data_IF_274866339550
#
_entry.id   IF_274866339550
#
_cell.length_a   1.000
_cell.length_b   1.000
_cell.length_c   1.000
_cell.angle_alpha   90.00
_cell.angle_beta   90.00
_cell.angle_gamma   90.00
#
_symmetry.space_group_name_H-M   'P 1'
#
loop_
_entity.id
_entity.type
_entity.pdbx_description
1 polymer ?
#
# COMPACT_ATOMS: atom_id res chain seq x y z
N UNK A 1 -2.13 7.05 -17.34
CA UNK A 1 -0.92 6.16 -17.31
C UNK A 1 -1.28 4.73 -16.48
N UNK A 2 -0.27 3.89 -16.31
CA UNK A 2 -0.58 2.61 -15.75
C UNK A 2 -0.15 2.87 -14.64
N UNK A 3 -0.97 1.77 -13.46
CA UNK A 3 -0.59 2.18 -11.99
C UNK A 3 -0.94 1.11 -11.59
N UNK A 4 -0.21 0.13 -10.65
CA UNK A 4 -0.29 -0.94 -10.29
C UNK A 4 -0.12 -0.73 -9.00
N UNK A 5 -0.99 -1.04 -7.93
CA UNK A 5 -1.53 -1.02 -6.64
C UNK A 5 -1.77 -2.30 -5.98
N UNK A 6 -0.93 -2.59 -4.58
CA UNK A 6 -0.60 -2.92 -3.62
C UNK A 6 -1.86 -3.17 -2.58
N UNK A 7 -2.49 -3.97 -2.59
CA UNK A 7 -3.56 -3.69 -0.92
C UNK A 7 -3.86 -4.92 -0.42
N UNK A 8 -3.63 -4.68 1.22
CA UNK A 8 -3.67 -5.98 1.72
C UNK A 8 -5.22 -6.03 1.94
N UNK A 9 -6.07 -6.93 1.53
CA UNK A 9 -7.49 -7.25 2.55
C UNK A 9 -7.84 -7.69 3.90
N UNK A 10 -8.25 -6.93 4.55
CA UNK A 10 -8.18 -7.87 5.93
C UNK A 10 -9.01 -9.11 6.08
N UNK A 11 -8.87 -9.89 6.69
CA UNK A 11 -9.28 -11.14 7.54
C UNK A 11 -10.49 -10.86 7.97
N UNK A 12 -10.99 -9.83 9.01
CA UNK A 12 -11.79 -9.64 9.64
C UNK A 12 -12.42 -8.24 9.08
N UNK A 13 -13.83 -7.80 9.64
CA UNK A 13 -14.37 -6.39 9.57
C UNK A 13 -13.60 -5.78 10.07
N UNK A 14 -13.38 -4.47 9.40
CA UNK A 14 -12.75 -3.10 9.78
C UNK A 14 -14.18 -2.22 9.34
N UNK A 15 -13.46 -0.81 10.36
CA UNK A 15 -14.95 0.23 10.25
C UNK A 15 -14.21 1.20 9.14
N UNK A 16 -14.93 2.11 9.05
CA UNK A 16 -14.26 2.84 8.01
C UNK A 16 -13.97 4.19 8.71
N UNK A 17 -12.92 5.13 8.74
CA UNK A 17 -12.76 6.10 9.12
C UNK A 17 -12.71 7.40 8.41
N UNK A 18 -12.75 8.61 8.35
CA UNK A 18 -12.78 9.77 7.78
C UNK A 18 -11.11 9.88 8.26
N UNK A 19 -10.36 10.69 7.09
CA UNK A 19 -8.86 10.96 6.63
C UNK A 19 -8.76 12.61 6.47
N UNK A 20 -9.82 13.39 6.30
CA UNK A 20 -10.03 14.80 5.97
C UNK A 20 -9.11 15.64 6.55
N UNK A 21 -7.59 16.44 6.14
CA UNK A 21 -6.82 17.23 6.80
C UNK A 21 -5.72 16.61 7.74
N UNK A 22 -5.81 15.04 8.32
CA UNK A 22 -5.01 14.21 8.86
C UNK A 22 -3.62 13.73 8.27
N UNK A 23 -2.56 13.76 9.43
CA UNK A 23 -1.20 13.08 8.90
C UNK A 23 -0.54 13.99 7.97
N UNK A 24 0.36 13.59 7.35
CA UNK A 24 1.39 14.03 6.31
C UNK A 24 0.65 13.95 5.08
N UNK A 25 0.08 13.38 4.49
CA UNK A 25 -0.84 13.49 3.70
C UNK A 25 -2.05 14.32 3.02
N UNK A 26 -2.95 15.08 4.25
CA UNK A 26 -3.62 16.33 4.15
C UNK A 26 -4.54 16.34 3.28
N UNK A 27 -5.30 15.27 3.09
CA UNK A 27 -6.13 14.56 2.15
C UNK A 27 -7.02 15.54 2.30
N UNK A 28 -8.12 16.21 0.68
CA UNK A 28 -9.19 16.82 0.59
C UNK A 28 -10.35 15.71 0.52
N UNK A 29 -9.85 14.57 0.54
CA UNK A 29 -11.67 13.73 0.93
C UNK A 29 -12.10 13.60 2.19
N UNK A 30 -13.68 14.10 2.05
CA UNK A 30 -14.04 13.79 3.11
C UNK A 30 -15.12 12.95 3.87
N UNK A 31 -14.93 11.91 3.14
CA UNK A 31 -15.80 11.09 3.11
C UNK A 31 -15.21 9.45 3.91
N UNK A 32 -15.94 9.00 4.73
CA UNK A 32 -15.24 7.47 5.12
C UNK A 32 -15.19 6.75 4.40
N UNK A 33 -13.46 5.93 4.73
CA UNK A 33 -12.90 5.17 3.48
C UNK A 33 -13.25 3.81 4.89
N UNK A 34 -12.54 2.60 4.38
CA UNK A 34 -12.29 1.51 4.93
C UNK A 34 -10.62 1.55 4.76
N UNK A 35 -10.37 1.48 3.07
CA UNK A 35 -8.93 1.78 2.60
C UNK A 35 -8.51 3.41 2.15
N UNK A 36 -7.33 3.81 3.08
CA UNK A 36 -7.25 4.96 2.95
C UNK A 36 -6.61 5.25 1.60
N UNK A 37 -5.56 4.77 0.51
CA UNK A 37 -5.73 4.79 -0.65
C UNK A 37 -6.65 5.25 -1.36
N UNK A 38 -8.09 4.81 -1.41
CA UNK A 38 -9.35 5.66 -1.80
C UNK A 38 -8.97 6.79 -1.54
N UNK A 39 -9.06 7.82 -0.29
CA UNK A 39 -8.84 9.13 -0.29
C UNK A 39 -7.83 9.81 -0.95
N UNK A 40 -6.82 9.00 -1.21
CA UNK A 40 -5.79 9.38 -2.23
C UNK A 40 -5.60 9.52 -3.33
N UNK A 41 -6.59 8.62 -3.61
CA UNK A 41 -7.54 8.42 -5.22
C UNK A 41 -8.10 9.35 -5.97
N UNK A 42 -8.86 9.61 -4.80
CA UNK A 42 -9.90 11.01 -5.23
C UNK A 42 -9.03 12.28 -5.50
N UNK A 43 -7.96 12.42 -5.45
CA UNK A 43 -6.73 13.41 -5.66
C UNK A 43 -5.89 13.77 -6.34
N UNK A 44 -5.55 12.10 -6.87
CA UNK A 44 -4.28 11.52 -7.18
C UNK A 44 -4.74 10.90 -8.93
N UNK A 45 -5.79 10.50 -8.87
CA UNK A 45 -6.36 9.72 -9.97
C UNK A 45 -6.47 10.79 -11.28
N UNK A 46 -6.15 10.60 -12.13
CA UNK A 46 -6.57 11.52 -13.63
C UNK A 46 -7.79 10.97 -14.66
N UNK A 47 -8.14 11.41 -15.41
CA UNK A 47 -8.72 10.21 -16.30
C UNK A 47 -8.23 10.05 -17.52
N UNK A 48 -8.83 8.46 -17.92
CA UNK A 48 -7.88 7.40 -18.45
C UNK A 48 -7.20 6.91 -17.61
N UNK A 49 -6.76 6.85 -16.70
CA UNK A 49 -5.82 6.04 -15.72
C UNK A 49 -6.08 4.45 -16.33
N UNK A 50 -5.34 3.84 -15.77
CA UNK A 50 -5.38 2.45 -15.70
C UNK A 50 -4.84 1.67 -14.68
N UNK A 51 -5.92 1.23 -14.23
CA UNK A 51 -5.49 0.67 -12.84
C UNK A 51 -5.02 -0.51 -12.45
N UNK A 52 -4.54 -1.37 -12.02
CA UNK A 52 -4.01 -2.67 -11.71
C UNK A 52 -4.32 -2.89 -10.66
N UNK A 53 -5.18 -3.49 -9.87
CA UNK A 53 -5.18 -3.62 -7.96
C UNK A 53 -5.27 -5.38 -7.82
N UNK A 54 -3.98 -5.35 -7.14
CA UNK A 54 -3.53 -6.04 -6.38
C UNK A 54 -3.53 -6.23 -5.05
N UNK A 55 -4.94 -7.18 -5.42
CA UNK A 55 -5.54 -7.86 -3.78
C UNK A 55 -4.36 -8.75 -3.36
N UNK A 56 -3.92 -8.16 -2.04
CA UNK A 56 -3.09 -9.53 -1.36
C UNK A 56 -4.19 -10.52 0.05
N UNK A 57 -4.10 -11.04 -0.60
CA UNK A 57 -5.57 -11.99 0.66
C UNK A 57 -4.51 -12.85 0.90
N UNK A 58 -4.82 -13.41 2.39
CA UNK A 58 -4.77 -14.46 3.31
C UNK A 58 -5.52 -15.46 3.60
N UNK A 59 -5.21 -16.68 2.69
CA UNK A 59 -6.18 -18.17 3.16
C UNK A 59 -5.76 -18.50 4.27
N UNK A 60 -6.82 -18.72 4.99
CA UNK A 60 -6.31 -19.54 6.35
C UNK A 60 -7.35 -21.23 6.13
N UNK A 61 -7.88 -21.79 5.10
CA UNK A 61 -8.54 -22.91 4.90
C UNK A 61 -10.04 -22.81 5.37
N UNK A 62 -10.50 -21.60 6.63
CA UNK A 62 -11.53 -21.58 7.13
C UNK A 62 -12.67 -20.91 6.54
N UNK A 63 -13.54 -21.65 5.74
CA UNK A 63 -14.53 -20.94 4.48
C UNK A 63 -15.56 -19.72 4.98
N UNK A 64 -15.47 -19.28 6.15
CA UNK A 64 -16.03 -18.04 6.76
C UNK A 64 -15.07 -17.07 7.11
N UNK A 65 -14.27 -17.12 7.52
CA UNK A 65 -13.05 -16.17 7.25
C UNK A 65 -12.45 -16.04 5.59
N UNK A 66 -12.21 -16.61 4.71
CA UNK A 66 -11.97 -16.36 3.38
C UNK A 66 -13.41 -15.65 2.96
N UNK A 67 -14.34 -16.42 2.89
CA UNK A 67 -15.73 -15.48 2.36
C UNK A 67 -15.58 -14.00 3.51
N UNK A 68 -15.15 -13.60 4.22
CA UNK A 68 -15.29 -12.48 4.62
C UNK A 68 -14.47 -11.65 4.34
N UNK A 69 -13.04 -12.36 4.02
CA UNK A 69 -12.16 -11.68 2.72
C UNK A 69 -12.30 -11.06 1.66
N UNK A 70 -13.57 -12.10 1.01
CA UNK A 70 -13.77 -11.57 -0.43
C UNK A 70 -14.87 -10.35 0.12
N UNK A 71 -15.54 -10.46 1.17
CA UNK A 71 -16.76 -9.14 1.23
C UNK A 71 -15.70 -8.11 1.36
N UNK A 72 -14.66 -7.87 2.10
CA UNK A 72 -13.90 -7.10 2.23
C UNK A 72 -12.92 -6.29 0.99
N UNK A 73 -12.97 -7.44 0.28
CA UNK A 73 -12.33 -6.87 -1.37
C UNK A 73 -13.56 -6.68 -1.85
N UNK A 74 -14.83 -6.65 -1.66
CA UNK A 74 -15.51 -5.94 -2.35
C UNK A 74 -16.08 -4.71 -1.94
N UNK A 75 -15.73 -4.22 -0.52
CA UNK A 75 -15.90 -2.97 0.14
C UNK A 75 -14.76 -2.13 -0.29
N UNK A 76 -13.80 -2.29 -1.37
CA UNK A 76 -12.87 -1.81 -1.90
C UNK A 76 -13.19 -1.37 -3.33
N UNK A 77 -13.80 -2.44 -3.56
CA UNK A 77 -14.01 -2.03 -5.13
C UNK A 77 -15.52 -1.16 -5.09
N UNK A 78 -16.36 -1.13 -4.14
CA UNK A 78 -17.18 -0.12 -4.54
C UNK A 78 -17.17 1.61 -3.80
N UNK A 79 -15.86 1.52 -2.66
CA UNK A 79 -15.25 2.47 -2.07
C UNK A 79 -14.30 3.51 -4.03
N UNK A 80 -14.02 2.60 -4.28
CA UNK A 80 -13.05 2.64 -5.51
C UNK A 80 -14.05 3.47 -6.67
N UNK A 81 -14.89 2.52 -6.95
CA UNK A 81 -16.17 3.17 -7.67
C UNK A 81 -16.98 4.48 -7.26
N UNK A 82 -16.78 4.55 -5.87
CA UNK A 82 -16.89 5.79 -5.71
C UNK A 82 -16.32 7.14 -5.83
N UNK A 83 -15.02 6.43 -6.08
CA UNK A 83 -14.10 7.45 -5.86
C UNK A 83 -13.80 8.16 -7.11
N UNK A 84 -14.15 6.91 -8.37
CA UNK A 84 -13.79 7.06 -10.14
C UNK A 84 -14.88 7.58 -10.73
N UNK A 85 -16.43 7.48 -10.28
CA UNK A 85 -17.22 7.52 -11.14
C UNK A 85 -18.03 8.45 -12.21
N UNK A 86 -16.88 9.50 -11.86
CA UNK A 86 -17.13 10.25 -12.98
C UNK A 86 -15.62 10.63 -13.71
N UNK A 87 -14.98 9.46 -13.81
CA UNK A 87 -13.65 9.39 -14.82
C UNK A 87 -13.84 8.18 -15.80
N UNK A 88 -13.27 8.40 -16.45
CA UNK A 88 -12.89 7.05 -17.84
C UNK A 88 -12.08 6.19 -17.05
N UNK A 89 -11.52 5.41 -16.36
CA UNK A 89 -10.58 4.68 -15.77
C UNK A 89 -11.15 3.49 -16.13
N UNK A 90 -10.03 2.72 -16.39
CA UNK A 90 -9.84 1.55 -16.54
C UNK A 90 -9.45 0.47 -15.32
N UNK A 91 -10.28 -0.56 -15.18
CA UNK A 91 -9.72 -1.57 -13.45
C UNK A 91 -9.66 -2.89 -14.12
N UNK A 92 -8.62 -2.82 -13.30
CA UNK A 92 -8.62 -4.42 -13.04
C UNK A 92 -8.39 -5.13 -11.86
N UNK A 93 -8.59 -5.60 -11.49
CA UNK A 93 -8.81 -6.85 -10.14
C UNK A 93 -8.06 -8.39 -10.09
N UNK A 94 -6.78 -7.84 -9.40
CA UNK A 94 -5.90 -9.76 -9.45
C UNK A 94 -6.10 -10.17 -7.84
N UNK A 95 -6.54 -10.77 -7.14
CA UNK A 95 -5.89 -11.69 -6.29
C UNK A 95 -4.91 -12.44 -6.01
N UNK A 96 -4.08 -11.92 -5.40
CA UNK A 96 -2.63 -12.73 -4.85
C UNK A 96 -2.75 -13.37 -3.54
N UNK A 97 -3.10 -14.80 -3.92
CA UNK A 97 -3.69 -15.43 -2.02
C UNK A 97 -2.23 -15.86 -1.97
N UNK A 98 -2.21 -16.17 -0.74
CA UNK A 98 -0.77 -16.44 -0.03
C UNK A 98 -1.36 -17.06 1.49
N UNK A 99 -0.75 -17.86 2.12
CA UNK A 99 -1.12 -18.83 2.72
C UNK A 99 -1.01 -17.80 4.44
N UNK A 100 -1.53 -17.90 5.49
CA UNK A 100 -1.20 -17.23 6.84
C UNK A 100 -0.08 -17.63 7.60
N UNK A 101 0.49 -18.50 7.22
CA UNK A 101 1.91 -18.92 7.67
C UNK A 101 2.95 -18.01 7.20
N UNK A 102 3.99 -17.99 8.12
CA UNK A 102 5.17 -16.75 7.85
C UNK A 102 6.70 -17.57 7.49
N UNK A 103 6.71 -18.91 7.22
CA UNK A 103 8.02 -19.91 7.04
C UNK A 103 8.25 -18.71 5.88
N UNK A 104 9.70 -18.98 5.57
CA UNK A 104 10.67 -18.68 4.46
C UNK A 104 9.79 -19.38 3.43
N UNK A 105 9.38 -20.27 2.97
CA UNK A 105 9.24 -20.69 1.51
C UNK A 105 7.89 -19.70 1.23
N UNK A 106 6.96 -19.64 1.84
CA UNK A 106 5.70 -18.93 1.99
C UNK A 106 6.30 -16.78 1.94
N UNK A 107 7.05 -16.41 2.29
CA UNK A 107 8.08 -15.32 2.04
C UNK A 107 8.20 -15.38 0.49
N UNK A 108 8.34 -16.36 -0.02
CA UNK A 108 9.24 -16.50 -1.26
C UNK A 108 8.43 -16.59 -2.33
N UNK A 109 7.56 -17.60 -1.92
CA UNK A 109 6.21 -17.37 -2.96
C UNK A 109 5.44 -16.10 -2.80
N UNK A 110 5.46 -15.75 -1.83
CA UNK A 110 4.53 -14.43 -1.47
C UNK A 110 5.49 -13.21 -2.49
N UNK A 111 6.38 -13.26 -2.66
CA UNK A 111 7.38 -12.01 -3.16
C UNK A 111 7.42 -12.87 -4.77
N UNK A 112 7.20 -13.73 -5.00
CA UNK A 112 7.84 -14.19 -6.61
C UNK A 112 6.01 -14.12 -7.18
N UNK A 113 4.59 -14.09 -6.67
CA UNK A 113 3.24 -13.48 -7.21
C UNK A 113 3.39 -12.41 -7.23
N UNK A 114 4.16 -11.26 -6.15
CA UNK A 114 3.94 -10.09 -6.12
C UNK A 114 4.45 -9.29 -7.05
N UNK A 115 5.95 -9.65 -7.49
CA UNK A 115 6.53 -9.11 -8.85
C UNK A 115 6.31 -9.88 -10.01
N UNK A 116 5.46 -11.27 -9.84
CA UNK A 116 4.50 -11.45 -11.68
C UNK A 116 3.80 -10.35 -11.62
N UNK A 117 3.47 -9.58 -10.86
CA UNK A 117 2.22 -8.96 -11.15
C UNK A 117 2.39 -7.17 -11.68
N UNK A 118 3.93 -7.35 -11.65
CA UNK A 118 4.49 -5.89 -12.34
C UNK A 118 4.25 -5.51 -13.72
N UNK A 119 4.92 -4.80 -14.31
CA UNK A 119 4.80 -4.49 -15.67
C UNK A 119 5.76 -2.86 -15.71
N UNK A 120 6.21 -2.85 -16.80
CA UNK A 120 7.28 -1.87 -17.11
C UNK A 120 6.42 -0.50 -17.56
N UNK A 121 7.36 0.54 -16.86
CA UNK A 121 6.81 2.16 -16.64
C UNK A 121 5.59 2.72 -16.15
N UNK A 122 5.24 1.42 -15.57
CA UNK A 122 4.18 1.84 -14.58
C UNK A 122 4.43 2.47 -13.12
N UNK A 123 3.47 3.26 -12.58
CA UNK A 123 3.62 4.03 -11.14
C UNK A 123 2.57 2.68 -10.03
N UNK A 124 3.87 2.64 -9.35
CA UNK A 124 3.55 2.10 -8.06
C UNK A 124 2.40 2.68 -7.03
N UNK A 125 1.97 2.48 -6.34
CA UNK A 125 1.18 2.62 -5.34
C UNK A 125 1.08 0.91 -4.50
N UNK A 126 0.73 1.44 -2.70
CA UNK A 126 0.71 0.38 -1.83
C UNK A 126 -0.02 1.06 -0.48
N UNK A 127 -1.10 -0.05 0.06
CA UNK A 127 -2.19 0.64 0.99
C UNK A 127 -1.13 -0.95 2.26
N UNK A 128 -0.70 0.01 3.13
CA UNK A 128 -0.61 -1.04 4.28
C UNK A 128 -0.72 -0.93 5.16
N UNK A 129 -1.58 -0.17 5.21
CA UNK A 129 -3.18 -0.30 6.76
C UNK A 129 -3.38 -1.20 7.36
N UNK A 130 -3.70 -2.46 6.61
CA UNK A 130 -4.01 -4.22 6.92
C UNK A 130 -3.29 -4.82 6.56
N UNK A 131 -3.33 -6.27 7.23
CA UNK A 131 -2.41 -7.15 7.06
C UNK A 131 -1.85 -7.89 7.82
N UNK A 132 -0.76 -8.64 7.71
CA UNK A 132 0.61 -9.02 8.11
C UNK A 132 1.93 -8.41 8.16
N UNK A 133 2.57 -8.03 9.50
CA UNK A 133 3.18 -7.05 9.67
C UNK A 133 4.03 -7.32 8.95
N UNK A 134 4.74 -8.61 8.38
CA UNK A 134 5.52 -8.30 7.15
C UNK A 134 5.34 -8.00 5.69
N UNK A 135 4.17 -7.89 5.62
CA UNK A 135 3.93 -6.96 3.91
C UNK A 135 4.51 -5.65 3.69
N UNK A 136 4.56 -4.92 4.64
CA UNK A 136 5.29 -3.61 4.24
C UNK A 136 6.53 -3.88 4.25
N UNK A 137 7.56 -5.11 4.89
CA UNK A 137 9.38 -4.96 4.17
C UNK A 137 8.62 -5.58 2.73
N UNK A 138 7.88 -6.90 2.45
CA UNK A 138 7.50 -7.43 1.38
C UNK A 138 7.47 -6.42 0.18
N UNK A 139 6.37 -4.86 0.45
CA UNK A 139 6.21 -4.08 -0.79
C UNK A 139 7.81 -3.30 -0.50
N UNK A 140 7.90 -3.20 0.31
CA UNK A 140 9.87 -2.53 -0.01
C UNK A 140 10.82 -3.08 -0.85
N UNK A 141 10.81 -4.41 -0.76
CA UNK A 141 11.56 -5.36 -1.63
C UNK A 141 10.85 -5.63 -3.36
N UNK A 142 9.50 -5.72 -2.79
CA UNK A 142 9.05 -5.33 -4.46
C UNK A 142 9.00 -4.31 -5.34
N UNK A 143 8.44 -2.83 -4.65
CA UNK A 143 8.89 -2.18 -5.19
C UNK A 143 10.74 -1.93 -5.66
N UNK A 144 11.41 -2.04 -4.84
CA UNK A 144 12.89 -1.99 -5.26
C UNK A 144 13.09 -2.51 -6.25
N UNK A 145 12.91 -3.90 -6.21
CA UNK A 145 12.99 -4.74 -7.78
C UNK A 145 12.08 -3.88 -8.97
N UNK A 146 10.82 -3.31 -8.59
CA UNK A 146 9.98 -2.80 -9.68
C UNK A 146 11.05 -1.60 -10.40
N UNK A 147 11.26 -0.68 -9.48
CA UNK A 147 12.26 0.51 -9.71
C UNK A 147 13.72 0.09 -10.35
N UNK A 148 14.07 -0.87 -10.34
CA UNK A 148 15.40 -1.47 -11.09
C UNK A 148 15.21 -1.88 -12.02
N UNK A 149 14.32 -3.16 -12.33
CA UNK A 149 14.10 -3.98 -12.87
C UNK A 149 12.74 -3.76 -14.10
N UNK A 150 11.94 -2.79 -13.89
CA UNK A 150 10.74 -2.89 -14.73
C UNK A 150 10.49 -1.06 -15.29
N UNK A 151 11.48 -0.18 -14.90
CA UNK A 151 11.22 1.16 -15.14
C UNK A 151 10.10 1.88 -14.04
N UNK A 152 9.60 1.19 -12.96
CA UNK A 152 8.76 1.86 -12.19
C UNK A 152 8.97 2.70 -11.63
N UNK A 153 7.89 3.85 -11.17
CA UNK A 153 8.10 5.08 -10.19
C UNK A 153 7.04 4.60 -9.10
N UNK A 154 7.51 5.02 -7.87
CA UNK A 154 6.93 4.86 -6.68
C UNK A 154 6.27 5.88 -6.41
N UNK A 155 4.89 6.42 -6.18
CA UNK A 155 4.22 6.92 -6.24
C UNK A 155 3.60 7.22 -4.69
N UNK A 156 3.27 6.15 -4.06
CA UNK A 156 2.52 6.65 -2.61
C UNK A 156 2.67 4.87 -2.04
N UNK A 157 2.99 5.17 -0.72
CA UNK A 157 2.80 4.02 0.42
C UNK A 157 2.05 4.78 1.21
N UNK A 158 0.53 4.19 1.30
CA UNK A 158 0.02 4.73 2.07
C UNK A 158 -0.24 4.09 3.48
N UNK A 159 -0.59 4.27 4.77
CA UNK A 159 -0.68 3.90 5.89
C UNK A 159 -1.87 4.51 6.77
N UNK A 160 -3.29 3.65 6.79
CA UNK A 160 -4.28 4.37 7.54
C UNK A 160 -4.19 4.37 9.40
N UNK A 161 -3.83 5.11 10.43
CA UNK A 161 -3.53 5.22 11.95
C UNK A 161 -4.65 5.44 12.22
N UNK A 162 -5.17 4.54 13.09
CA UNK A 162 -6.44 4.48 14.10
C UNK A 162 -6.03 4.76 15.43
N UNK A 163 -6.79 5.50 16.19
CA UNK A 163 -6.90 5.54 17.52
C UNK A 163 -8.33 4.59 17.86
N UNK A 164 -8.13 3.98 19.13
CA UNK A 164 -9.20 2.89 20.01
C UNK A 164 -9.79 3.63 21.11
N UNK A 165 -10.93 3.04 21.29
CA UNK A 165 -11.72 3.86 22.24
C UNK A 165 -11.80 2.18 23.26
N UNK A 166 -12.19 2.93 24.34
CA UNK A 166 -12.32 1.43 25.52
C UNK A 166 -12.82 0.20 25.31
N UNK A 167 -14.18 0.48 24.08
CA UNK A 167 -14.22 -0.81 23.35
C UNK A 167 -13.91 -1.70 22.37
N UNK A 168 -12.84 -1.00 22.07
CA UNK A 168 -11.68 -1.19 20.48
C UNK A 168 -12.61 -0.95 19.14
N UNK A 169 -13.51 0.31 19.62
CA UNK A 169 -13.60 1.04 18.41
C UNK A 169 -12.67 1.81 17.86
N UNK A 170 -12.75 1.63 16.36
CA UNK A 170 -11.66 2.83 15.71
C UNK A 170 -12.23 4.48 15.82
N UNK A 171 -11.63 5.28 15.60
CA UNK A 171 -11.92 6.62 15.44
C UNK A 171 -10.58 7.55 15.45
N UNK A 172 -10.91 9.03 15.37
CA UNK A 172 -9.62 9.18 14.68
C UNK A 172 -8.37 9.07 13.91
N UNK A 173 -9.01 9.05 12.85
CA UNK A 173 -8.05 8.56 11.43
C UNK A 173 -7.48 9.39 11.11
N UNK A 174 -6.30 8.78 11.07
CA UNK A 174 -4.38 9.53 10.50
C UNK A 174 -4.42 9.18 9.02
N UNK A 175 -3.49 9.77 7.97
CA UNK A 175 -3.27 9.40 6.94
C UNK A 175 -1.92 9.94 6.43
N UNK A 176 -1.26 8.99 6.41
CA UNK A 176 0.06 8.74 6.30
C UNK A 176 1.11 8.30 4.92
N UNK A 177 1.54 9.07 4.51
CA UNK A 177 2.49 8.70 3.20
C UNK A 177 3.58 8.31 3.59
N UNK A 178 4.13 7.60 3.45
CA UNK A 178 5.56 6.99 4.34
C UNK A 178 6.36 6.07 2.89
N UNK A 179 6.22 6.48 1.52
CA UNK A 179 7.07 6.29 0.41
C UNK A 179 8.32 7.20 0.31
N UNK A 180 8.55 8.14 1.82
CA UNK A 180 9.80 8.67 2.30
C UNK A 180 10.75 7.45 2.80
N UNK A 181 10.02 6.35 3.41
CA UNK A 181 10.57 5.76 4.22
C UNK A 181 11.48 4.87 3.66
N UNK A 182 10.65 4.19 2.51
CA UNK A 182 10.93 3.72 1.44
C UNK A 182 12.75 4.27 0.30
N UNK A 183 11.91 5.76 0.45
CA UNK A 183 13.64 6.48 0.07
C UNK A 183 14.54 6.61 0.71
N UNK A 184 14.41 6.62 2.02
CA UNK A 184 15.12 6.54 2.77
C UNK A 184 16.13 4.99 3.03
N UNK A 185 15.31 4.33 2.85
CA UNK A 185 15.84 2.76 2.88
C UNK A 185 16.62 2.48 1.52
N UNK A 186 16.55 3.03 0.55
CA UNK A 186 16.95 2.91 -0.70
C UNK A 186 18.26 3.98 -1.00
N UNK A 187 18.53 4.92 -0.59
CA UNK A 187 19.30 5.77 -0.11
C UNK A 187 20.47 4.98 0.93
N UNK A 188 19.99 4.65 2.04
CA UNK A 188 21.19 3.93 3.05
C UNK A 188 21.72 2.66 2.44
N UNK A 189 21.02 2.02 1.50
CA UNK A 189 21.45 0.67 0.83
C UNK A 189 22.63 1.11 -0.79
N UNK A 190 22.23 2.27 -0.62
CA UNK A 190 23.64 3.03 -2.20
C UNK A 190 24.26 3.36 -1.75
N UNK A 191 24.55 4.30 -0.32
CA UNK A 191 25.40 4.89 0.51
C UNK A 191 27.01 4.15 0.01
N UNK A 192 27.66 4.90 -0.27
CA UNK A 192 29.16 4.51 -0.23
C UNK A 192 29.66 5.32 0.88
N UNK A 193 30.40 5.00 2.24
CA UNK A 193 31.32 5.52 3.09
C UNK A 193 32.56 4.88 3.43
N UNK A 194 33.46 5.16 3.84
CA UNK A 194 34.81 4.56 4.14
C UNK A 194 34.67 3.96 5.51
N UNK A 195 33.59 5.05 6.54
CA UNK A 195 33.49 4.42 7.62
C UNK A 195 32.43 4.79 8.44
N UNK A 196 31.75 4.49 9.75
CA UNK A 196 30.07 5.07 9.65
C UNK A 196 30.36 6.45 10.42
N UNK A 197 31.71 7.04 10.73
CA UNK A 197 31.14 8.24 10.49
C UNK A 197 31.40 9.16 9.84
N UNK A 198 31.51 8.79 8.59
CA UNK A 198 31.60 9.35 7.17
C UNK A 198 30.09 9.30 6.74
N UNK A 199 29.70 8.04 6.74
CA UNK A 199 28.11 7.95 6.66
C UNK A 199 26.92 8.88 7.42
N UNK A 200 27.31 8.77 8.65
CA UNK A 200 26.61 10.32 9.32
C UNK A 200 26.49 11.39 8.52
N UNK A 201 27.98 11.80 8.37
CA UNK A 201 28.15 13.28 8.42
C UNK A 201 27.48 12.93 6.55
N UNK A 202 27.49 12.12 6.04
CA UNK A 202 27.37 12.51 4.38
C UNK A 202 25.36 12.70 4.61
N UNK A 203 24.75 11.67 5.50
CA UNK A 203 23.25 11.73 5.44
C UNK A 203 22.97 13.15 6.25
N UNK A 204 23.61 13.53 7.20
CA UNK A 204 23.32 14.97 7.74
C UNK A 204 23.18 15.86 6.48
N UNK A 205 24.43 16.25 5.79
CA UNK A 205 24.72 16.86 4.60
C UNK A 205 23.18 16.34 3.46
N UNK A 206 22.92 15.66 3.68
CA UNK A 206 21.74 15.33 2.49
C UNK A 206 20.65 15.80 3.53
N UNK A 207 20.06 15.39 5.00
CA UNK A 207 18.96 16.23 5.08
C UNK A 207 18.94 18.02 5.38
N UNK A 208 20.29 18.37 5.51
CA UNK A 208 19.95 19.69 5.56
C UNK A 208 19.78 20.57 4.59
N UNK A 209 19.47 20.21 2.52
CA UNK A 209 19.07 20.49 1.55
C UNK A 209 17.47 20.69 1.70
#
# INVERSE_FOLDING_TARGET
MKKIVFIDIPMYPKSKLNFYNTGNVKSKYDKDVLYPINAVFAEKLADKDELKIVFLKSITGDAKVDKQTEANAEIFKDELNTVIKDKNISVEYLPVESDFDESKENHEIRFKKMISCLENDSELYADITFGPKLIPMMIFCVFNFAERFFNCEISSIVYGKAMHDENNKPHDGELFDVSPMYHLNNLTNSMIASSGEEAIKNLDMFFAL
#
